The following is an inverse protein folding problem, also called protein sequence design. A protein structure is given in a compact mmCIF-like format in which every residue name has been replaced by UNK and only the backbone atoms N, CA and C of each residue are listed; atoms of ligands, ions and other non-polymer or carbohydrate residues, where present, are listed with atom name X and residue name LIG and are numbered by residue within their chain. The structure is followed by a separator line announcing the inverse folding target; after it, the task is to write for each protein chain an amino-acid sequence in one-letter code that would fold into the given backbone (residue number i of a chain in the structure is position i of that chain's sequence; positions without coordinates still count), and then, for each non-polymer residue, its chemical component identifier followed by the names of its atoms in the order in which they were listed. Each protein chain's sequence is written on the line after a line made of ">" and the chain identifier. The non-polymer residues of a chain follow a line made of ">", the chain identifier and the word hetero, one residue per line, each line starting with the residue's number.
data_IF_668984725053
#
_entry.id   IF_668984725053
#
_cell.length_a   1.000
_cell.length_b   1.000
_cell.length_c   1.000
_cell.angle_alpha   90.00
_cell.angle_beta   90.00
_cell.angle_gamma   90.00
#
_symmetry.space_group_name_H-M   'P 1'
#
loop_
_entity.id
_entity.type
_entity.pdbx_description
1 polymer ?
#
# COMPACT_ATOMS: atom_id res chain seq x y z
N UNK A 1 16.59 41.04 -36.55
CA UNK A 1 15.50 40.29 -36.61
C UNK A 1 15.93 38.76 -35.24
N UNK A 2 15.27 39.04 -34.23
CA UNK A 2 15.56 38.53 -33.17
C UNK A 2 15.01 37.18 -33.51
N UNK A 3 15.47 35.56 -33.49
CA UNK A 3 14.87 34.59 -33.26
C UNK A 3 14.82 33.65 -32.42
N UNK A 4 13.76 34.08 -31.34
CA UNK A 4 13.26 33.64 -30.11
C UNK A 4 13.35 31.97 -30.46
N UNK A 5 14.57 31.24 -29.93
CA UNK A 5 14.60 29.86 -29.64
C UNK A 5 13.54 29.35 -28.40
N UNK A 6 12.66 29.08 -28.69
CA UNK A 6 11.28 28.06 -27.83
C UNK A 6 11.84 26.85 -27.34
N UNK A 7 12.86 26.51 -26.36
CA UNK A 7 13.09 25.64 -25.44
C UNK A 7 11.97 25.30 -25.28
N UNK A 8 11.33 23.83 -25.99
CA UNK A 8 10.74 23.18 -25.46
C UNK A 8 11.18 22.18 -24.17
N UNK A 9 11.08 22.66 -22.95
CA UNK A 9 11.15 21.92 -21.86
C UNK A 9 10.56 20.35 -21.80
N UNK A 10 10.70 19.49 -22.59
CA UNK A 10 9.98 17.98 -22.28
C UNK A 10 9.81 17.79 -20.90
N UNK A 11 8.79 17.81 -20.24
CA UNK A 11 8.80 17.86 -18.41
C UNK A 11 8.98 16.18 -18.44
N UNK A 12 9.91 15.47 -18.07
CA UNK A 12 10.69 14.44 -17.45
C UNK A 12 9.08 13.67 -16.49
N UNK A 13 8.57 13.20 -17.29
CA UNK A 13 7.73 12.01 -16.50
C UNK A 13 8.16 11.36 -15.70
N UNK A 14 7.90 11.15 -14.27
CA UNK A 14 8.66 10.48 -13.55
C UNK A 14 8.39 9.25 -13.72
N UNK A 15 9.90 8.34 -14.27
CA UNK A 15 9.41 7.35 -14.99
C UNK A 15 8.96 6.40 -13.86
N UNK A 16 7.60 6.08 -13.71
CA UNK A 16 7.63 4.64 -13.10
C UNK A 16 7.91 3.09 -13.92
N UNK A 17 7.77 2.08 -12.86
CA UNK A 17 8.44 1.11 -13.47
C UNK A 17 7.36 0.36 -14.49
N UNK A 18 8.29 0.19 -15.97
CA UNK A 18 7.68 -0.35 -16.95
C UNK A 18 6.76 -1.40 -16.54
N UNK A 19 7.02 -2.25 -15.62
CA UNK A 19 5.26 -2.85 -14.98
C UNK A 19 3.96 -2.41 -14.13
N UNK A 20 4.00 -0.86 -13.69
CA UNK A 20 3.24 -0.57 -12.79
C UNK A 20 2.18 -1.14 -13.57
N UNK A 21 2.00 -0.49 -14.23
CA UNK A 21 0.46 -1.00 -15.40
C UNK A 21 -0.06 -2.27 -15.19
N UNK A 22 0.20 -3.06 -15.55
CA UNK A 22 0.68 -4.57 -15.29
C UNK A 22 0.11 -5.41 -13.82
N UNK A 23 0.74 -4.27 -12.94
CA UNK A 23 0.44 -4.69 -11.67
C UNK A 23 -0.70 -4.21 -11.04
N UNK A 24 -0.77 -2.87 -11.38
CA UNK A 24 -2.26 -2.06 -11.76
C UNK A 24 -2.82 -2.91 -11.66
N UNK A 25 -3.09 -3.36 -13.27
CA UNK A 25 -4.64 -3.96 -13.71
C UNK A 25 -4.12 -5.64 -12.87
N UNK A 26 -3.48 -6.29 -12.56
CA UNK A 26 -4.02 -8.16 -11.71
C UNK A 26 -4.48 -7.29 -10.28
N UNK A 27 -4.18 -6.67 -9.52
CA UNK A 27 -4.66 -5.65 -8.38
C UNK A 27 -5.78 -5.56 -8.82
N UNK A 28 -6.38 -4.99 -9.27
CA UNK A 28 -7.68 -4.86 -10.05
C UNK A 28 -8.74 -5.96 -10.36
N UNK A 29 -8.23 -7.22 -10.51
CA UNK A 29 -8.80 -8.40 -11.22
C UNK A 29 -9.19 -9.01 -9.89
N UNK A 30 -7.87 -9.20 -9.15
CA UNK A 30 -7.88 -9.74 -7.84
C UNK A 30 -8.43 -9.62 -6.72
N UNK A 31 -8.98 -8.51 -6.45
CA UNK A 31 -9.10 -7.65 -5.24
C UNK A 31 -10.60 -6.82 -5.78
N UNK A 32 -11.00 -6.92 -6.93
CA UNK A 32 -11.98 -5.84 -7.36
C UNK A 32 -11.67 -4.42 -6.96
N UNK A 33 -12.47 -3.75 -7.70
CA UNK A 33 -12.72 -1.90 -7.58
C UNK A 33 -12.52 -1.39 -6.57
N UNK A 34 -14.05 -2.24 -5.96
CA UNK A 34 -14.62 -1.84 -4.83
C UNK A 34 -13.48 -2.13 -3.54
N UNK A 35 -13.55 -3.26 -3.58
CA UNK A 35 -12.30 -3.48 -2.38
C UNK A 35 -11.34 -2.24 -2.40
N UNK A 36 -10.61 -2.70 -3.89
CA UNK A 36 -9.12 -1.60 -3.79
C UNK A 36 -9.60 0.14 -3.73
N UNK A 37 -10.54 0.40 -3.77
CA UNK A 37 -11.01 1.80 -3.34
C UNK A 37 -11.52 2.04 -1.64
N UNK A 38 -12.18 0.88 -1.25
CA UNK A 38 -12.46 1.56 0.24
C UNK A 38 -10.61 0.82 1.55
N UNK A 39 -9.55 -0.21 1.09
CA UNK A 39 -9.00 -0.64 1.55
C UNK A 39 -7.44 -0.14 1.02
N UNK A 40 -6.35 -0.55 2.03
CA UNK A 40 -5.19 0.27 1.42
C UNK A 40 -4.35 -0.71 1.91
N UNK A 41 -2.67 -0.75 1.37
CA UNK A 41 -1.72 -1.99 1.12
C UNK A 41 -1.30 -2.66 2.82
N UNK A 42 -1.23 -1.33 3.55
CA UNK A 42 -0.57 -1.79 4.62
C UNK A 42 -1.38 -1.29 6.21
N UNK A 43 -2.67 -1.00 5.78
CA UNK A 43 -3.65 -0.84 6.58
C UNK A 43 -3.11 0.72 8.09
N UNK A 44 -2.45 1.05 7.65
CA UNK A 44 -1.65 2.25 8.53
C UNK A 44 -2.54 4.02 8.19
N UNK A 45 -2.41 4.34 9.34
CA UNK A 45 -3.42 5.84 8.80
C UNK A 45 -2.02 6.26 8.54
N UNK A 46 -2.02 7.29 7.34
CA UNK A 46 -1.54 8.19 6.78
C UNK A 46 -0.86 9.20 7.69
N UNK A 47 -0.45 9.97 8.51
CA UNK A 47 0.31 10.66 9.27
C UNK A 47 0.17 12.36 8.44
N UNK A 48 -0.09 12.14 7.39
CA UNK A 48 -0.48 13.59 6.35
C UNK A 48 -1.96 13.93 6.57
N UNK A 49 -2.78 13.18 7.12
CA UNK A 49 -4.33 13.20 6.69
C UNK A 49 -4.83 12.58 8.37
N UNK A 50 -5.81 13.47 8.47
CA UNK A 50 -6.64 12.63 9.69
C UNK A 50 -7.71 11.87 9.35
N UNK A 51 -7.72 11.21 8.61
CA UNK A 51 -8.58 10.34 7.92
C UNK A 51 -8.45 9.14 8.33
N UNK A 52 -9.59 8.36 8.95
CA UNK A 52 -9.36 6.89 9.69
C UNK A 52 -8.39 5.96 8.53
N UNK A 53 -8.12 5.51 9.73
CA UNK A 53 -6.94 4.36 8.94
C UNK A 53 -8.14 3.30 7.90
N UNK A 54 -7.49 3.06 7.02
CA UNK A 54 -8.52 2.16 6.26
C UNK A 54 -7.82 0.72 6.36
N UNK A 55 -8.89 -0.35 6.00
CA UNK A 55 -8.45 -2.18 6.78
C UNK A 55 -7.18 -2.48 5.42
N UNK A 56 -7.16 -3.42 6.00
CA UNK A 56 -5.71 -3.83 4.87
C UNK A 56 -6.26 -4.75 3.68
N UNK A 57 -5.64 -5.01 2.81
CA UNK A 57 -5.47 -5.87 1.89
C UNK A 57 -5.34 -7.41 2.71
N UNK A 58 -6.35 -8.16 2.01
CA UNK A 58 -6.15 -9.85 2.27
C UNK A 58 -4.59 -9.82 2.18
N UNK A 59 -3.73 -10.80 2.71
CA UNK A 59 -2.22 -10.61 2.68
C UNK A 59 -2.02 -11.98 1.61
N UNK A 60 -3.34 -12.81 1.55
CA UNK A 60 -2.86 -13.95 0.71
C UNK A 60 -3.68 -13.25 -0.37
N UNK A 61 -3.86 -12.80 -0.73
CA UNK A 61 -4.24 -12.18 -2.17
C UNK A 61 -3.47 -11.63 -2.84
N UNK A 62 -2.93 -10.45 -2.02
CA UNK A 62 -1.32 -9.38 -2.17
C UNK A 62 -0.18 -11.00 -2.76
N UNK A 63 0.20 -12.29 -1.71
CA UNK A 63 1.03 -13.10 -1.98
C UNK A 63 0.53 -13.19 -3.64
N UNK A 64 -0.90 -13.69 -3.97
CA UNK A 64 -1.32 -14.08 -5.37
C UNK A 64 -0.90 -12.95 -6.66
N UNK A 65 -0.83 -11.95 -6.13
CA UNK A 65 -0.45 -10.66 -7.04
C UNK A 65 0.87 -10.96 -7.46
N UNK A 66 1.83 -11.21 -6.11
CA UNK A 66 3.32 -10.70 -5.92
C UNK A 66 3.96 -12.32 -6.89
N UNK A 67 2.89 -13.27 -6.69
CA UNK A 67 3.44 -14.52 -7.45
C UNK A 67 3.43 -14.51 -8.66
N UNK A 68 1.79 -14.27 -9.28
CA UNK A 68 1.51 -14.06 -10.55
C UNK A 68 2.64 -12.61 -11.30
N UNK A 69 3.07 -11.62 -10.72
CA UNK A 69 4.09 -10.97 -11.50
C UNK A 69 5.40 -11.23 -11.31
N UNK A 70 5.83 -12.34 -9.63
CA UNK A 70 7.19 -13.11 -10.66
C UNK A 70 7.29 -13.89 -10.87
N UNK A 71 6.05 -14.71 -11.37
CA UNK A 71 6.65 -15.87 -12.49
C UNK A 71 6.32 -14.80 -14.08
N UNK A 72 5.61 -14.08 -13.88
CA UNK A 72 6.16 -13.25 -15.34
C UNK A 72 7.28 -12.59 -15.71
N UNK A 73 7.70 -11.88 -14.87
CA UNK A 73 9.08 -11.10 -14.65
C UNK A 73 10.43 -12.38 -15.04
N UNK A 74 10.25 -13.62 -14.59
CA UNK A 74 10.84 -14.53 -14.65
C UNK A 74 10.64 -15.38 -16.05
N UNK A 75 9.30 -15.55 -16.08
CA UNK A 75 9.36 -16.46 -17.42
C UNK A 75 9.68 -15.95 -18.71
N UNK A 76 7.93 -14.96 -18.55
CA UNK A 76 7.63 -13.99 -20.07
C UNK A 76 8.89 -12.82 -20.23
N UNK A 77 9.50 -12.53 -19.28
CA UNK A 77 10.62 -11.18 -19.58
C UNK A 77 11.72 -12.07 -19.37
N UNK A 78 11.73 -12.92 -18.66
CA UNK A 78 13.41 -13.42 -18.30
C UNK A 78 14.81 -12.30 -18.39
N UNK A 79 13.62 -11.12 -16.97
CA UNK A 79 14.44 -10.47 -15.82
C UNK A 79 15.70 -11.48 -15.19
N UNK A 80 16.37 -11.05 -15.10
CA UNK A 80 17.75 -11.09 -14.09
C UNK A 80 17.11 -10.95 -12.76
N UNK A 81 17.67 -12.45 -11.83
CA UNK A 81 17.28 -12.53 -10.67
C UNK A 81 17.05 -11.60 -10.00
N UNK A 82 18.20 -10.40 -9.64
CA UNK A 82 18.39 -9.33 -9.12
C UNK A 82 17.43 -8.42 -9.06
N UNK A 83 16.85 -7.95 -10.78
CA UNK A 83 16.19 -7.08 -10.89
C UNK A 83 14.96 -7.46 -10.88
N UNK A 84 14.46 -8.51 -11.07
CA UNK A 84 13.32 -9.72 -10.66
C UNK A 84 12.99 -9.27 -9.55
N UNK A 85 13.81 -9.42 -7.91
CA UNK A 85 13.79 -9.10 -6.54
C UNK A 85 13.42 -7.57 -5.83
N UNK A 86 13.94 -6.58 -7.07
CA UNK A 86 13.66 -4.98 -6.96
C UNK A 86 11.96 -4.97 -7.97
N UNK A 87 11.91 -5.29 -8.58
CA UNK A 87 10.72 -4.62 -9.26
C UNK A 87 9.64 -5.30 -8.21
N UNK A 88 9.22 -7.00 -8.21
CA UNK A 88 8.45 -7.56 -6.83
C UNK A 88 8.71 -6.46 -5.33
N UNK A 89 9.39 -5.94 -4.53
CA UNK A 89 9.76 -5.17 -4.11
C UNK A 89 8.67 -3.87 -4.10
N UNK A 90 8.81 -3.53 -5.67
CA UNK A 90 7.80 -2.21 -5.78
C UNK A 90 6.28 -2.94 -5.95
N UNK A 91 5.91 -3.62 -5.89
CA UNK A 91 4.90 -4.15 -6.03
C UNK A 91 4.22 -3.30 -5.20
N UNK A 92 4.24 -3.39 -3.91
CA UNK A 92 2.86 -2.35 -3.12
C UNK A 92 2.97 -0.87 -3.28
N UNK A 93 3.84 -0.56 -3.69
CA UNK A 93 3.68 1.06 -4.37
C UNK A 93 2.77 1.05 -5.52
N UNK A 94 2.93 0.08 -6.81
CA UNK A 94 2.09 0.44 -7.78
C UNK A 94 0.37 0.24 -7.41
N UNK A 95 0.50 -0.93 -6.19
CA UNK A 95 -1.03 -1.02 -5.84
C UNK A 95 -1.12 -0.01 -5.24
N UNK A 96 -0.42 0.69 -4.26
CA UNK A 96 -0.99 2.33 -3.21
C UNK A 96 -1.60 3.29 -4.46
N UNK A 97 -0.18 2.98 -5.15
CA UNK A 97 -0.42 4.41 -6.26
C UNK A 97 -1.77 3.76 -7.00
N UNK A 98 -2.46 3.08 -7.68
CA UNK A 98 -3.92 3.02 -7.91
C UNK A 98 -4.88 3.22 -7.19
N UNK A 99 -4.77 2.68 -5.37
CA UNK A 99 -5.61 2.65 -4.61
C UNK A 99 -5.85 4.60 -4.62
N UNK A 100 -4.71 5.39 -4.66
CA UNK A 100 -4.65 6.46 -4.43
C UNK A 100 -5.19 7.20 -5.70
N UNK A 101 -5.23 6.86 -7.05
CA UNK A 101 -5.77 7.23 -8.35
C UNK A 101 -7.25 6.67 -8.26
N UNK A 102 -7.44 6.00 -7.98
CA UNK A 102 -9.04 5.30 -7.72
C UNK A 102 -10.00 6.80 -7.09
N UNK A 103 -9.39 7.19 -5.77
CA UNK A 103 -9.81 7.27 -4.93
C UNK A 103 -9.35 9.31 -4.73
N UNK A 104 -8.84 9.72 -6.66
CA UNK A 104 -8.23 10.89 -6.36
C UNK A 104 -9.40 11.18 -6.72
N UNK A 105 -10.83 12.51 -6.09
CA UNK A 105 -11.53 13.67 -6.68
C UNK A 105 -10.86 13.82 -8.13
N UNK A 106 -11.66 13.64 -9.09
CA UNK A 106 -10.89 14.56 -10.27
C UNK A 106 -11.46 15.88 -10.27
N UNK A 107 -10.53 16.82 -10.01
CA UNK A 107 -10.70 18.01 -10.89
C UNK A 107 -10.63 17.89 -12.35
N UNK A 108 -12.01 17.63 -12.97
CA UNK A 108 -12.21 18.33 -14.21
C UNK A 108 -11.58 19.08 -14.21
N UNK A 109 -10.63 19.37 -15.21
CA UNK A 109 -10.22 20.77 -15.64
C UNK A 109 -11.20 20.54 -16.95
N UNK A 110 -12.01 22.06 -16.49
CA UNK A 110 -12.75 22.31 -17.85
C UNK A 110 -11.54 22.91 -18.56
N UNK A 111 -11.11 22.35 -19.47
CA UNK A 111 -10.49 22.83 -20.80
C UNK A 111 -11.90 23.95 -21.68
N UNK A 112 -11.65 24.96 -20.98
CA UNK A 112 -12.81 25.66 -21.27
C UNK A 112 -12.28 25.82 -23.39
N UNK A 113 -13.30 25.57 -23.95
CA UNK A 113 -12.90 25.86 -25.84
C UNK A 113 -13.25 27.31 -25.61
N UNK A 114 -11.71 28.02 -25.27
CA UNK A 114 -11.95 29.43 -25.89
C UNK A 114 -12.56 29.57 -27.32
N UNK A 115 -13.58 30.15 -28.12
CA UNK A 115 -13.84 30.26 -28.89
C UNK A 115 -15.22 30.06 -29.68
N UNK A 116 -16.29 30.19 -28.83
CA UNK A 116 -18.12 30.16 -29.71
C UNK A 116 -18.58 31.36 -28.95
N UNK A 117 -19.01 32.05 -29.29
CA UNK A 117 -19.64 33.47 -28.99
C UNK A 117 -21.16 33.16 -28.56
N UNK A 118 -21.35 33.74 -27.56
CA UNK A 118 -23.16 33.80 -26.86
C UNK A 118 -24.14 33.46 -27.62
N UNK A 119 -25.11 32.78 -27.09
CA UNK A 119 -26.19 33.16 -26.94
C UNK A 119 -27.37 32.95 -25.97
N UNK A 120 -28.34 33.29 -25.31
CA UNK A 120 -28.92 33.96 -24.20
C UNK A 120 -30.04 32.60 -23.69
N UNK A 121 -30.38 31.91 -22.75
CA UNK A 121 -31.95 31.72 -22.23
C UNK A 121 -32.58 30.61 -23.04
N UNK A 122 -32.55 29.72 -21.84
CA UNK A 122 -34.28 29.56 -21.05
C UNK A 122 -34.08 28.55 -20.20
N UNK A 123 -34.58 28.08 -19.33
CA UNK A 123 -35.04 27.55 -18.01
C UNK A 123 -35.88 26.18 -18.82
N UNK A 124 -35.91 25.26 -18.54
CA UNK A 124 -37.08 24.29 -18.21
C UNK A 124 -36.18 23.06 -17.00
N UNK A 125 -36.46 23.21 -15.58
CA UNK A 125 -36.81 22.61 -14.65
C UNK A 125 -37.96 21.44 -14.81
N UNK A 126 -37.21 19.97 -15.07
CA UNK A 126 -38.55 18.99 -15.12
C UNK A 126 -37.92 18.15 -14.30
N UNK A 127 -38.50 18.21 -12.72
CA UNK A 127 -38.43 17.60 -12.05
C UNK A 127 -39.63 16.10 -13.08
N UNK A 128 -39.31 15.51 -12.71
CA UNK A 128 -39.79 14.04 -13.25
C UNK A 128 -39.95 13.15 -11.64
N UNK A 129 -40.75 13.43 -11.04
CA UNK A 129 -41.20 12.58 -9.81
C UNK A 129 -42.24 11.01 -10.40
N UNK A 130 -42.00 9.89 -10.54
CA UNK A 130 -42.76 9.02 -10.35
C UNK A 130 -42.39 8.46 -9.03
N UNK A 131 -43.81 8.77 -8.10
CA UNK A 131 -44.20 7.74 -7.20
C UNK A 131 -45.24 7.55 -7.53
N UNK A 132 -45.54 6.26 -7.55
CA UNK A 132 -46.65 5.08 -7.66
C UNK A 132 -46.00 3.67 -7.12
N UNK A 133 -46.69 3.62 -5.75
CA UNK A 133 -47.01 2.73 -4.75
C UNK A 133 -47.65 1.31 -5.04
N UNK A 134 -47.00 0.31 -5.27
CA UNK A 134 -47.84 -0.76 -5.00
C UNK A 134 -47.36 -1.82 -3.37
N UNK A 135 -48.52 -1.27 -2.48
CA UNK A 135 -48.34 -2.20 -1.22
C UNK A 135 -49.34 -3.73 -1.94
N UNK A 136 -48.46 -4.45 -1.34
CA UNK A 136 -49.64 -5.31 -0.52
C UNK A 136 -48.21 -6.48 0.45
N UNK A 137 -48.29 -6.06 1.34
CA UNK A 137 -48.29 -7.29 2.35
C UNK A 137 -49.24 -8.21 3.17
N UNK A 138 -49.34 -9.07 3.35
CA UNK A 138 -49.13 -9.45 4.61
C UNK A 138 -48.30 -10.77 5.02
N UNK A 139 -47.53 -10.30 6.06
CA UNK A 139 -47.55 -11.14 7.27
C UNK A 139 -47.72 -12.63 7.56
N UNK A 140 -46.59 -13.45 8.26
CA UNK A 140 -46.91 -14.46 9.17
C UNK A 140 -45.50 -14.81 10.58
N UNK A 141 -45.93 -14.00 11.58
CA UNK A 141 -45.42 -14.11 12.84
C UNK A 141 -45.87 -15.33 13.43
N UNK A 142 -44.51 -16.10 14.11
CA UNK A 142 -44.91 -17.18 15.20
C UNK A 142 -42.85 -17.36 15.65
N UNK A 143 -42.53 -16.23 16.87
CA UNK A 143 -42.61 -16.43 17.89
C UNK A 143 -41.55 -18.23 18.02
N UNK A 144 -40.48 -17.91 19.43
CA UNK A 144 -40.26 -18.53 20.12
C UNK A 144 -39.36 -20.36 20.67
N UNK A 145 -38.54 -20.45 21.62
CA UNK A 145 -38.11 -20.02 22.62
C UNK A 145 -36.39 -20.35 22.85
N UNK A 146 -35.90 -19.96 23.55
CA UNK A 146 -34.96 -20.37 24.35
C UNK A 146 -34.13 -21.79 24.16
N UNK A 147 -32.60 -21.75 23.98
CA UNK A 147 -31.81 -22.39 24.96
C UNK A 147 -30.58 -21.44 25.09
N UNK A 148 -30.30 -21.97 26.65
CA UNK A 148 -29.34 -21.70 27.43
C UNK A 148 -28.07 -22.32 26.99
N UNK A 149 -26.68 -21.65 27.72
CA UNK A 149 -25.53 -22.84 28.27
C UNK A 149 -24.35 -22.93 27.02
N UNK A 150 -22.82 -22.06 27.51
CA UNK A 150 -22.53 -22.07 29.13
C UNK A 150 -21.09 -21.64 28.55
N UNK A 151 -20.68 -20.87 29.65
CA UNK A 151 -19.02 -20.67 29.72
C UNK A 151 -18.18 -21.64 29.01
N UNK A 152 -17.17 -21.42 28.55
CA UNK A 152 -15.86 -21.83 29.44
C UNK A 152 -14.76 -21.15 28.61
N UNK A 153 -13.73 -20.59 30.44
CA UNK A 153 -12.48 -19.27 29.66
C UNK A 153 -11.43 -20.34 29.38
N UNK A 154 -10.74 -19.79 28.83
CA UNK A 154 -9.64 -20.61 27.94
C UNK A 154 -8.49 -19.89 28.42
N UNK A 155 -8.48 -19.54 30.21
CA UNK A 155 -6.67 -19.45 30.39
C UNK A 155 -5.67 -19.57 30.14
N UNK A 156 -5.08 -19.51 28.81
CA UNK A 156 -3.63 -20.10 28.40
C UNK A 156 -3.03 -19.81 29.29
N UNK A 157 -2.31 -20.68 30.28
CA UNK A 157 -0.87 -20.21 31.22
C UNK A 157 0.01 -20.73 30.17
N UNK A 158 0.38 -19.99 29.75
CA UNK A 158 2.40 -20.21 28.93
C UNK A 158 2.90 -19.96 30.54
N UNK A 159 3.27 -21.83 31.37
CA UNK A 159 4.16 -21.54 32.13
C UNK A 159 5.37 -21.43 31.05
N UNK A 160 6.56 -20.55 31.94
CA UNK A 160 8.26 -20.93 31.32
C UNK A 160 8.93 -20.92 32.71
N UNK A 161 8.93 -21.86 33.49
CA UNK A 161 9.50 -22.00 34.40
C UNK A 161 10.83 -23.16 34.33
N UNK A 162 11.50 -23.59 34.32
CA UNK A 162 13.02 -24.28 34.47
C UNK A 162 13.73 -24.00 32.93
N UNK A 163 15.02 -24.15 33.21
CA UNK A 163 16.09 -24.58 33.80
C UNK A 163 17.47 -23.79 34.57
N UNK A 164 17.85 -23.09 35.60
CA UNK A 164 18.72 -22.54 36.06
C UNK A 164 19.96 -23.58 36.02
N UNK A 165 20.87 -23.75 35.56
CA UNK A 165 22.12 -24.11 36.18
C UNK A 165 22.75 -25.33 34.97
N UNK A 166 24.42 -25.00 35.04
CA UNK A 166 25.16 -26.21 34.54
C UNK A 166 26.67 -25.98 33.89
N UNK A 167 27.28 -25.65 34.41
CA UNK A 167 29.06 -25.43 33.73
C UNK A 167 29.69 -24.83 32.65
N UNK A 168 30.56 -24.36 32.76
CA UNK A 168 32.04 -24.21 32.27
C UNK A 168 32.47 -24.36 31.05
N UNK A 169 33.31 -23.78 30.92
CA UNK A 169 34.95 -23.85 30.23
C UNK A 169 35.83 -22.39 30.39
N UNK A 170 36.71 -22.60 30.98
CA UNK A 170 37.69 -21.37 30.72
C UNK A 170 38.46 -21.12 29.43
N UNK A 171 38.34 -19.84 28.58
CA UNK A 171 39.51 -20.02 27.94
C UNK A 171 39.77 -18.27 27.60
N UNK A 172 41.07 -18.16 27.81
CA UNK A 172 41.81 -16.47 27.81
C UNK A 172 41.78 -15.90 26.38
N UNK A 173 41.64 -14.51 26.44
CA UNK A 173 42.70 -13.42 25.61
C UNK A 173 43.10 -12.71 26.11
N UNK A 174 44.44 -12.63 26.42
CA UNK A 174 45.25 -11.71 26.64
C UNK A 174 45.02 -10.04 25.81
N UNK A 175 45.00 -9.13 26.83
CA UNK A 175 45.44 -8.12 26.12
C UNK A 175 46.19 -7.28 27.04
N UNK A 176 47.67 -6.95 27.03
CA UNK A 176 48.32 -6.33 27.44
C UNK A 176 48.48 -5.08 27.32
N UNK A 177 47.89 -4.01 27.99
CA UNK A 177 47.85 -2.67 27.72
C UNK A 177 49.23 -1.51 27.78
N UNK A 178 49.02 -0.90 26.31
CA UNK A 178 49.90 -0.15 25.90
C UNK A 178 51.45 0.33 26.71
N UNK A 179 52.43 0.09 26.03
CA UNK A 179 53.62 0.88 25.62
C UNK A 179 54.11 2.05 26.22
N UNK A 180 53.90 3.19 26.96
CA UNK A 180 54.39 4.43 27.89
C UNK A 180 55.27 4.71 27.29
N UNK A 181 55.18 5.66 26.13
CA UNK A 181 56.25 6.56 25.31
C UNK A 181 56.89 7.08 26.45
N UNK A 182 58.35 7.40 27.10
CA UNK A 182 59.26 8.14 27.39
C UNK A 182 60.49 8.46 26.63
N UNK A 183 60.10 9.48 26.48
CA UNK A 183 61.38 10.30 25.07
C UNK A 183 62.49 10.65 25.83
N UNK A 184 63.87 10.05 25.40
CA UNK A 184 64.94 10.19 26.11
C UNK A 184 66.23 10.45 24.68
N UNK A 185 66.52 11.84 24.69
CA UNK A 185 67.10 12.50 23.92
C UNK A 185 68.43 12.48 24.69
N UNK A 186 69.64 11.80 24.05
CA UNK A 186 71.34 11.85 24.17
C UNK A 186 72.36 11.77 23.06
N UNK A 187 72.55 12.91 22.81
CA UNK A 187 73.50 13.32 21.83
C UNK A 187 75.18 12.72 22.05
N UNK A 188 75.16 11.58 21.63
CA UNK A 188 77.00 11.77 20.94
C UNK A 188 78.12 12.69 21.66
N UNK A 189 79.18 11.56 22.35
CA UNK A 189 80.60 12.41 22.31
C UNK A 189 81.34 10.84 22.04
#
# INVERSE_FOLDING_TARGET
>A
MQRINCIHTVKKNKKGSEYSGFVRHIAETIFGSETLKNSSVTGRQSGRTKAPAKPKLDPKLLGAVIGIFQYYLVVEVKLDPVRVSQEVKSTGEHIASKIADMNRKSKKKICDPEGASNNALANVETEVTVNLNNKNQPEARLRNEDDERSNDDDDDENSNDDDENGSDDDENPDDEDSEDNSESDSNNK
#
